data_IF_977550162771
#
_entry.id   IF_977550162771
#
_cell.length_a   1.000
_cell.length_b   1.000
_cell.length_c   1.000
_cell.angle_alpha   90.00
_cell.angle_beta   90.00
_cell.angle_gamma   90.00
#
_symmetry.space_group_name_H-M   'P 1'
#
loop_
_entity.id
_entity.type
_entity.pdbx_description
1 polymer ?
#
# COMPACT_ATOMS: atom_id res chain seq x y z
N UNK A 1 26.44 -9.75 33.21
CA UNK A 1 25.31 -9.08 33.91
C UNK A 1 25.46 -7.39 33.71
N UNK A 2 26.57 -6.77 34.11
CA UNK A 2 26.96 -5.47 33.62
C UNK A 2 26.13 -4.76 32.60
N UNK A 3 27.25 -5.85 31.38
CA UNK A 3 27.35 -5.81 30.13
C UNK A 3 25.22 -5.49 29.22
N UNK A 4 24.71 -6.53 29.58
CA UNK A 4 23.46 -6.54 28.99
C UNK A 4 22.72 -5.41 29.16
N UNK A 5 22.46 -5.14 30.53
CA UNK A 5 21.94 -3.89 31.07
C UNK A 5 22.50 -2.61 30.17
N UNK A 6 23.44 -2.45 30.61
CA UNK A 6 24.48 -1.20 29.77
C UNK A 6 23.73 -1.05 28.56
N UNK A 7 23.77 -2.50 27.71
CA UNK A 7 23.11 -2.77 26.37
C UNK A 7 21.34 -1.88 25.98
N UNK A 8 20.82 -2.50 26.64
CA UNK A 8 19.45 -2.05 26.82
C UNK A 8 19.16 -0.59 27.34
N UNK A 9 19.96 0.12 28.20
CA UNK A 9 19.57 1.37 28.78
C UNK A 9 20.09 1.88 27.47
N UNK A 10 21.21 1.47 26.45
CA UNK A 10 21.95 2.21 25.40
C UNK A 10 20.77 2.54 24.39
N UNK A 11 19.88 0.94 24.43
CA UNK A 11 19.33 0.99 23.44
C UNK A 11 18.29 1.87 23.68
N UNK A 12 17.62 2.17 24.99
CA UNK A 12 16.26 2.90 25.11
C UNK A 12 16.90 4.63 25.19
N UNK A 13 18.01 4.80 25.20
CA UNK A 13 18.24 6.14 25.01
C UNK A 13 18.69 6.58 23.50
N UNK A 14 19.08 5.76 23.17
CA UNK A 14 19.28 5.77 21.58
C UNK A 14 17.55 5.94 20.83
N UNK A 15 16.75 4.85 21.28
CA UNK A 15 15.38 5.50 20.84
C UNK A 15 14.86 6.55 21.05
N UNK A 16 15.03 7.27 22.26
CA UNK A 16 14.45 8.40 22.78
C UNK A 16 15.49 9.08 21.84
N UNK A 17 16.21 9.08 21.21
CA UNK A 17 17.16 10.05 20.55
C UNK A 17 16.92 10.04 19.12
N UNK A 18 16.24 9.13 18.33
CA UNK A 18 16.14 8.60 17.11
C UNK A 18 14.47 8.93 16.86
N UNK A 19 13.87 8.60 17.97
CA UNK A 19 12.37 8.98 17.66
C UNK A 19 12.66 11.06 18.15
N UNK A 20 11.98 11.66 16.48
CA UNK A 20 11.53 12.91 16.24
C UNK A 20 10.39 13.09 17.28
N UNK A 21 10.06 13.62 18.04
CA UNK A 21 8.84 14.55 18.72
C UNK A 21 7.79 14.77 17.69
N UNK A 22 6.73 14.23 17.82
CA UNK A 22 5.34 14.34 16.93
C UNK A 22 5.08 15.95 17.28
N UNK A 23 5.49 16.83 16.74
CA UNK A 23 4.97 18.29 16.71
C UNK A 23 4.04 18.13 15.51
N UNK A 24 2.90 18.19 15.95
CA UNK A 24 2.19 18.91 14.78
C UNK A 24 1.62 17.32 13.82
N UNK A 25 1.31 16.16 14.24
CA UNK A 25 0.42 14.96 13.38
C UNK A 25 1.34 14.96 11.98
N UNK A 26 2.29 15.10 11.88
CA UNK A 26 3.00 15.33 10.74
C UNK A 26 3.09 13.80 10.02
N UNK A 27 2.26 13.21 8.98
CA UNK A 27 2.53 11.90 8.53
C UNK A 27 4.01 11.72 8.17
N UNK A 28 4.63 12.54 7.46
CA UNK A 28 6.06 12.58 6.96
C UNK A 28 7.32 11.95 8.39
N UNK A 29 6.63 12.45 9.18
CA UNK A 29 7.26 11.98 10.49
C UNK A 29 6.90 10.87 11.33
N UNK A 30 5.07 10.72 10.94
CA UNK A 30 4.81 9.76 12.07
C UNK A 30 5.24 8.46 10.53
N UNK A 31 5.70 8.31 9.59
CA UNK A 31 6.22 7.39 8.70
C UNK A 31 7.84 7.49 9.00
N UNK A 32 9.01 8.59 9.34
CA UNK A 32 10.04 8.17 9.42
C UNK A 32 10.03 7.34 11.06
N UNK A 33 9.39 7.73 12.01
CA UNK A 33 8.95 7.47 13.21
C UNK A 33 8.26 5.98 13.10
N UNK A 34 7.80 5.54 12.35
CA UNK A 34 7.12 4.40 12.41
C UNK A 34 8.43 3.12 11.91
N UNK A 35 9.03 3.59 10.61
CA UNK A 35 10.42 2.89 10.45
C UNK A 35 11.21 3.04 11.76
N UNK A 36 11.49 4.06 12.37
CA UNK A 36 12.65 3.80 13.25
C UNK A 36 12.01 2.59 14.27
N UNK A 37 11.09 2.71 14.65
CA UNK A 37 9.91 1.60 15.04
C UNK A 37 10.41 0.08 15.39
N UNK A 38 10.26 0.19 13.16
CA UNK A 38 10.12 -1.04 13.05
C UNK A 38 11.82 -1.65 13.11
N UNK A 39 13.03 -0.66 13.16
CA UNK A 39 14.28 -0.78 13.12
C UNK A 39 14.06 -1.53 14.69
N UNK A 40 13.97 -0.22 15.66
CA UNK A 40 13.76 -1.07 17.09
C UNK A 40 13.48 -2.37 17.40
N UNK A 41 12.76 -2.93 16.39
CA UNK A 41 11.65 -4.54 17.12
C UNK A 41 12.37 -5.12 16.66
N UNK A 42 13.49 -5.31 15.30
CA UNK A 42 14.07 -6.08 15.09
C UNK A 42 15.28 -6.47 16.00
N UNK A 43 15.55 -5.23 16.62
CA UNK A 43 16.63 -5.04 17.84
C UNK A 43 15.98 -5.86 18.78
N UNK A 44 15.01 -5.65 19.44
CA UNK A 44 14.34 -5.89 20.37
C UNK A 44 14.46 -7.38 19.99
N UNK A 45 14.09 -8.27 18.87
CA UNK A 45 13.89 -9.37 19.03
C UNK A 45 15.21 -10.17 18.80
N UNK A 46 16.08 -9.61 18.34
CA UNK A 46 17.57 -10.10 18.71
C UNK A 46 17.79 -10.13 20.58
N UNK A 47 17.78 -8.94 21.11
CA UNK A 47 17.86 -8.95 22.57
C UNK A 47 17.31 -10.01 22.91
N UNK A 48 15.81 -10.34 22.79
CA UNK A 48 15.36 -11.28 23.56
C UNK A 48 15.46 -12.89 23.12
N UNK A 49 16.11 -13.15 21.82
CA UNK A 49 16.71 -14.69 21.40
C UNK A 49 17.78 -14.63 22.60
N UNK A 50 18.97 -13.38 22.75
CA UNK A 50 19.81 -13.61 23.62
C UNK A 50 19.82 -13.68 25.06
N UNK A 51 18.48 -13.39 25.52
CA UNK A 51 17.94 -13.19 26.65
C UNK A 51 17.75 -14.77 27.40
N UNK A 52 17.05 -14.90 26.01
CA UNK A 52 16.17 -16.42 26.23
C UNK A 52 17.62 -17.76 26.05
N UNK A 53 18.29 -17.76 24.94
CA UNK A 53 19.65 -18.41 25.07
C UNK A 53 20.31 -18.16 26.30
N UNK A 54 20.93 -16.98 26.73
CA UNK A 54 21.36 -16.81 27.71
C UNK A 54 21.34 -16.98 28.77
N UNK A 55 19.65 -17.83 29.26
CA UNK A 55 19.09 -18.52 30.57
C UNK A 55 18.84 -17.50 31.39
N UNK A 56 18.57 -15.79 31.10
CA UNK A 56 19.36 -14.84 32.10
C UNK A 56 18.02 -14.27 32.93
N UNK A 57 17.54 -15.19 34.58
CA UNK A 57 16.21 -14.98 35.18
C UNK A 57 16.78 -13.28 35.97
N UNK A 58 16.98 -12.43 35.85
CA UNK A 58 17.23 -10.94 36.31
C UNK A 58 15.59 -10.39 35.96
N UNK A 59 15.09 -9.74 37.10
CA UNK A 59 13.81 -9.15 37.14
C UNK A 59 14.18 -7.96 36.62
N UNK A 60 15.29 -7.31 36.88
CA UNK A 60 15.57 -5.81 36.79
C UNK A 60 15.86 -5.82 35.20
N UNK A 61 16.58 -6.76 34.63
CA UNK A 61 16.65 -6.94 33.11
C UNK A 61 15.01 -7.01 31.97
N UNK A 62 14.26 -8.09 33.35
CA UNK A 62 12.91 -8.34 32.54
C UNK A 62 12.16 -7.15 32.93
N UNK A 63 12.14 -6.09 33.88
CA UNK A 63 11.73 -4.86 34.23
C UNK A 63 11.92 -3.77 32.73
N UNK A 64 12.97 -3.71 32.10
CA UNK A 64 13.88 -2.74 32.11
C UNK A 64 13.54 -3.08 30.40
N UNK A 65 13.50 -4.20 29.80
CA UNK A 65 13.00 -5.13 28.61
C UNK A 65 11.44 -4.62 28.08
N UNK A 66 10.76 -5.19 29.69
CA UNK A 66 9.46 -4.63 28.85
C UNK A 66 8.90 -3.40 28.45
N UNK A 67 9.87 -2.39 29.53
CA UNK A 67 9.38 -0.72 29.42
C UNK A 67 9.61 -0.90 28.01
N UNK A 68 10.85 -1.03 27.48
CA UNK A 68 11.47 -0.65 26.04
C UNK A 68 10.66 -1.43 25.00
N UNK A 69 9.93 -2.53 25.43
CA UNK A 69 9.22 -2.93 24.57
C UNK A 69 7.57 -2.27 24.49
N UNK A 70 7.27 -2.10 25.27
CA UNK A 70 6.52 -0.94 25.92
C UNK A 70 6.22 0.69 25.09
N UNK A 71 7.46 1.46 24.98
CA UNK A 71 7.59 2.25 24.28
C UNK A 71 7.67 1.73 22.74
N UNK A 72 7.86 0.73 22.23
CA UNK A 72 7.91 0.58 20.87
C UNK A 72 6.66 0.11 20.38
N UNK A 73 5.79 -0.63 21.08
CA UNK A 73 4.30 -1.14 20.70
C UNK A 73 3.24 0.49 20.82
N UNK A 74 3.91 1.38 22.25
CA UNK A 74 3.05 2.35 22.05
C UNK A 74 3.01 3.09 20.89
N UNK A 75 4.68 3.64 20.55
CA UNK A 75 5.00 4.61 19.90
C UNK A 75 4.48 3.96 18.49
N UNK A 76 4.65 2.50 18.09
CA UNK A 76 4.12 2.29 16.62
C UNK A 76 2.49 2.60 16.56
N UNK A 77 1.77 2.22 17.66
CA UNK A 77 0.46 2.28 17.76
C UNK A 77 -0.16 3.74 16.96
N UNK A 78 0.24 4.80 17.97
CA UNK A 78 0.16 5.97 17.74
C UNK A 78 0.72 6.88 16.48
N UNK A 79 1.63 6.19 15.72
CA UNK A 79 2.10 6.63 14.53
C UNK A 79 1.37 5.84 12.83
N UNK A 80 0.87 4.53 13.47
CA UNK A 80 0.63 3.77 12.63
C UNK A 80 -1.00 4.21 12.55
N UNK A 81 -1.65 4.99 13.80
CA UNK A 81 -2.92 5.72 13.85
C UNK A 81 -3.21 6.68 13.19
N UNK A 82 -2.42 7.63 12.79
CA UNK A 82 -1.96 9.33 12.43
C UNK A 82 -1.36 8.74 10.59
N UNK A 83 -1.06 7.71 10.30
CA UNK A 83 -0.84 6.94 8.76
C UNK A 83 -1.99 6.54 8.06
N UNK A 84 -2.94 5.69 9.54
CA UNK A 84 -4.12 5.32 8.70
C UNK A 84 -5.56 6.55 8.73
N UNK A 85 -5.40 7.47 9.42
CA UNK A 85 -5.99 8.64 9.22
C UNK A 85 -5.48 9.47 7.45
N UNK A 86 -4.76 9.60 7.62
CA UNK A 86 -3.63 10.43 6.59
C UNK A 86 -4.30 9.28 5.24
N UNK A 87 -4.14 8.11 5.63
CA UNK A 87 -4.23 7.20 4.10
C UNK A 87 -6.49 7.31 3.92
N UNK A 88 -6.89 7.41 5.00
CA UNK A 88 -7.92 7.56 4.54
C UNK A 88 -8.82 9.03 4.05
N UNK A 89 -8.21 10.22 4.47
CA UNK A 89 -8.50 11.28 4.33
C UNK A 89 -7.76 11.53 2.41
N UNK A 90 -6.35 10.82 2.08
CA UNK A 90 -6.17 10.49 0.64
C UNK A 90 -7.43 10.29 0.05
N UNK A 91 -8.00 9.01 0.40
CA UNK A 91 -8.65 8.14 0.07
C UNK A 91 -10.26 8.85 -0.16
N UNK A 92 -10.86 9.66 0.82
CA UNK A 92 -11.75 10.51 0.23
C UNK A 92 -11.56 11.63 -0.64
N UNK A 93 -10.01 12.23 -0.58
CA UNK A 93 -9.94 13.14 -1.53
C UNK A 93 -9.88 12.50 -2.65
N UNK A 94 -9.50 11.24 -3.20
CA UNK A 94 -9.05 10.85 -4.41
C UNK A 94 -11.01 10.42 -4.73
N UNK A 95 -11.78 10.21 -4.09
CA UNK A 95 -13.13 9.96 -4.11
C UNK A 95 -13.60 10.52 -4.35
N UNK A 96 -13.54 12.31 -4.08
CA UNK A 96 -14.09 13.71 -4.60
C UNK A 96 -13.78 13.91 -5.75
N UNK A 97 -12.13 13.68 -6.07
CA UNK A 97 -11.52 13.71 -7.66
C UNK A 97 -12.62 12.90 -8.21
N UNK A 98 -12.24 11.79 -8.33
CA UNK A 98 -13.07 10.70 -9.20
C UNK A 98 -14.67 10.90 -9.38
N UNK A 99 -15.33 11.18 -8.13
CA UNK A 99 -16.39 12.21 -8.99
C UNK A 99 -16.57 13.43 -9.40
N UNK A 100 -15.65 13.78 -9.22
CA UNK A 100 -15.45 15.55 -10.11
C UNK A 100 -14.91 15.08 -11.56
N UNK A 101 -14.25 14.27 -12.06
CA UNK A 101 -14.02 14.24 -13.31
C UNK A 101 -14.62 13.31 -14.06
N UNK A 102 -15.66 13.02 -13.39
CA UNK A 102 -17.17 12.61 -14.72
C UNK A 102 -18.17 14.31 -14.85
N UNK A 103 -17.50 15.07 -14.86
CA UNK A 103 -18.27 16.95 -15.03
C UNK A 103 -17.09 17.85 -15.48
N UNK A 104 -16.42 17.66 -15.78
CA UNK A 104 -14.85 18.80 -16.10
C UNK A 104 -14.82 18.05 -17.91
N UNK A 105 -15.36 17.81 -18.50
CA UNK A 105 -14.93 18.21 -19.91
C UNK A 105 -15.08 19.57 -20.48
N UNK A 106 -14.26 20.27 -20.15
CA UNK A 106 -14.00 21.89 -20.78
C UNK A 106 -13.15 21.86 -21.89
N UNK A 107 -14.11 21.73 -22.65
CA UNK A 107 -14.12 21.79 -24.71
C UNK A 107 -13.69 23.04 -24.79
N UNK A 108 -12.02 22.82 -24.78
CA UNK A 108 -11.15 24.25 -25.13
C UNK A 108 -10.61 23.46 -26.65
N UNK A 109 -10.86 23.54 -27.55
CA UNK A 109 -10.36 23.48 -28.69
C UNK A 109 -10.24 25.23 -29.67
N UNK A 110 -9.30 25.50 -29.98
CA UNK A 110 -9.22 26.93 -30.33
C UNK A 110 -10.10 27.08 -31.54
N UNK A 111 -10.46 28.24 -31.96
CA UNK A 111 -10.14 29.13 -32.95
C UNK A 111 -10.26 30.86 -33.22
N UNK A 112 -9.34 31.36 -33.09
CA UNK A 112 -8.86 33.05 -33.38
C UNK A 112 -10.45 33.29 -34.35
N UNK A 113 -11.38 34.19 -34.39
CA UNK A 113 -10.61 35.73 -34.90
C UNK A 113 -11.54 36.91 -34.36
N UNK A 114 -10.70 37.88 -34.44
CA UNK A 114 -11.66 39.06 -34.13
C UNK A 114 -13.15 39.36 -34.64
N UNK A 115 -13.83 39.94 -33.93
CA UNK A 115 -14.56 41.29 -34.64
C UNK A 115 -15.75 41.90 -33.91
N UNK A 116 -15.64 43.47 -33.66
CA UNK A 116 -16.85 43.92 -32.97
C UNK A 116 -18.10 43.54 -34.04
N UNK A 117 -18.78 43.66 -33.34
CA UNK A 117 -19.83 44.37 -33.60
C UNK A 117 -21.62 44.14 -32.45
N UNK A 118 -22.32 45.30 -32.62
CA UNK A 118 -23.58 45.35 -31.87
C UNK A 118 -24.55 44.43 -32.24
N UNK A 119 -25.36 44.29 -31.04
CA UNK A 119 -26.86 44.44 -31.72
C UNK A 119 -27.71 43.05 -32.23
N UNK A 120 -29.17 42.75 -31.17
CA UNK A 120 -29.81 42.06 -31.65
C UNK A 120 -30.10 40.71 -32.18
N UNK A 121 -31.17 39.78 -31.03
CA UNK A 121 -32.09 39.00 -31.57
C UNK A 121 -31.89 38.13 -32.58
N UNK A 122 -32.07 36.92 -32.39
CA UNK A 122 -32.82 36.43 -32.87
C UNK A 122 -32.15 34.38 -32.36
N UNK A 123 -33.38 34.19 -31.58
CA UNK A 123 -33.82 32.23 -31.99
C UNK A 123 -32.22 31.38 -31.56
N UNK A 124 -32.17 31.16 -30.39
CA UNK A 124 -31.64 29.89 -30.08
C UNK A 124 -32.53 28.33 -29.82
N UNK A 125 -32.94 27.79 -30.82
CA UNK A 125 -33.36 26.56 -30.49
C UNK A 125 -32.45 25.62 -31.56
N UNK A 126 -32.02 24.89 -30.43
CA UNK A 126 -31.06 23.52 -30.43
C UNK A 126 -30.50 22.97 -28.66
N UNK A 127 -31.67 22.34 -28.26
CA UNK A 127 -31.47 21.43 -27.54
C UNK A 127 -30.91 20.05 -28.06
N UNK A 128 -29.51 19.72 -27.29
CA UNK A 128 -29.90 17.91 -27.19
C UNK A 128 -29.07 17.74 -26.19
N UNK A 129 -29.69 16.95 -25.12
CA UNK A 129 -28.90 16.18 -23.96
C UNK A 129 -28.38 16.91 -22.93
N UNK A 130 -28.69 18.03 -22.12
CA UNK A 130 -28.16 18.52 -20.72
C UNK A 130 -29.44 19.23 -20.26
N UNK A 131 -30.44 18.89 -20.44
CA UNK A 131 -31.63 18.97 -20.19
C UNK A 131 -32.48 18.31 -18.74
N UNK A 132 -31.94 17.66 -18.33
CA UNK A 132 -32.61 16.75 -17.35
C UNK A 132 -32.86 17.04 -15.88
N UNK A 133 -31.44 17.16 -15.46
CA UNK A 133 -31.08 17.79 -13.89
C UNK A 133 -31.13 18.66 -13.16
N UNK A 134 -31.02 19.79 -14.51
CA UNK A 134 -31.47 21.19 -14.72
C UNK A 134 -32.80 21.45 -14.66
N UNK A 135 -33.91 20.65 -15.27
CA UNK A 135 -35.51 20.55 -15.27
C UNK A 135 -36.00 19.98 -14.49
N UNK A 136 -35.44 18.83 -13.94
CA UNK A 136 -35.60 18.52 -12.29
C UNK A 136 -35.56 19.29 -11.19
N UNK A 137 -34.53 19.69 -11.14
CA UNK A 137 -34.43 20.82 -9.63
C UNK A 137 -35.33 21.96 -10.14
N UNK A 138 -35.49 22.25 -11.54
CA UNK A 138 -36.34 23.37 -11.96
C UNK A 138 -38.09 23.28 -11.16
N UNK A 139 -38.30 22.06 -12.03
CA UNK A 139 -39.89 21.02 -11.14
C UNK A 139 -39.62 21.43 -9.45
N UNK A 140 -38.78 20.69 -9.03
CA UNK A 140 -39.22 20.79 -7.56
C UNK A 140 -38.95 21.79 -7.06
N UNK A 141 -38.22 22.98 -7.70
CA UNK A 141 -38.07 24.02 -6.74
C UNK A 141 -39.62 24.89 -7.06
N UNK A 142 -40.16 24.39 -8.34
CA UNK A 142 -41.55 25.50 -8.56
C UNK A 142 -42.97 24.61 -8.19
N UNK A 143 -42.49 23.61 -7.56
CA UNK A 143 -43.13 22.61 -7.18
C UNK A 143 -43.41 23.34 -5.10
N UNK A 144 -42.64 24.01 -4.89
CA UNK A 144 -43.09 24.78 -3.37
C UNK A 144 -43.58 25.97 -3.55
N UNK A 145 -43.96 26.69 -4.72
CA UNK A 145 -44.46 27.74 -4.61
C UNK A 145 -45.68 28.49 -5.43
N UNK A 146 -46.49 27.45 -5.34
CA UNK A 146 -48.28 28.10 -5.96
C UNK A 146 -49.06 26.82 -4.76
N UNK A 147 -49.92 27.33 -3.95
CA UNK A 147 -50.85 26.78 -3.11
C UNK A 147 -52.25 27.23 -4.15
N UNK A 148 -52.44 26.80 -5.51
CA UNK A 148 -53.56 27.27 -5.77
C UNK A 148 -54.21 25.38 -6.10
N UNK A 149 -55.49 25.54 -5.31
CA UNK A 149 -56.36 24.69 -4.70
C UNK A 149 -56.72 23.75 -6.35
N UNK A 150 -55.79 22.20 -6.84
CA UNK A 150 -56.40 21.82 -8.18
C UNK A 150 -57.35 21.15 -7.46
N UNK A 151 -58.06 20.81 -8.70
CA UNK A 151 -59.50 19.79 -8.81
C UNK A 151 -58.67 18.29 -8.91
N UNK A 152 -59.25 17.64 -8.24
CA UNK A 152 -58.79 16.25 -7.88
C UNK A 152 -58.33 15.31 -8.90
N UNK A 153 -59.25 15.22 -10.02
CA UNK A 153 -58.71 14.91 -11.57
C UNK A 153 -57.03 15.06 -11.81
N UNK A 154 -57.00 16.79 -12.13
CA UNK A 154 -55.41 17.07 -12.26
C UNK A 154 -54.55 16.48 -11.44
N UNK A 155 -54.76 16.87 -10.22
CA UNK A 155 -53.61 16.44 -9.01
C UNK A 155 -53.49 14.38 -9.22
N UNK A 156 -54.90 13.56 -9.59
CA UNK A 156 -54.63 12.35 -10.07
C UNK A 156 -53.70 11.85 -10.98
N UNK A 157 -53.97 13.06 -12.80
CA UNK A 157 -53.20 12.91 -13.35
C UNK A 157 -51.67 13.74 -13.72
N UNK A 158 -51.52 14.16 -12.65
CA UNK A 158 -50.18 14.41 -11.73
C UNK A 158 -49.46 13.64 -11.08
N UNK A 159 -50.19 12.59 -10.42
CA UNK A 159 -49.57 11.34 -9.59
C UNK A 159 -49.05 10.12 -10.52
N UNK A 160 -50.47 10.12 -11.76
CA UNK A 160 -50.09 8.45 -12.52
C UNK A 160 -48.55 9.04 -13.53
N UNK A 161 -48.85 10.80 -13.50
CA UNK A 161 -47.44 10.51 -14.44
C UNK A 161 -46.40 10.99 -14.13
N UNK A 162 -45.89 10.77 -12.54
CA UNK A 162 -44.95 10.77 -11.68
C UNK A 162 -44.94 9.44 -11.28
N UNK A 163 -45.56 8.35 -11.13
CA UNK A 163 -45.39 7.24 -10.85
C UNK A 163 -45.08 6.20 -12.21
N UNK A 164 -45.69 6.95 -13.40
CA UNK A 164 -44.48 6.68 -14.80
C UNK A 164 -43.12 7.21 -14.80
N UNK A 165 -43.03 8.58 -14.33
CA UNK A 165 -41.45 8.90 -14.66
C UNK A 165 -40.47 7.65 -13.46
N UNK A 166 -41.09 7.74 -12.15
CA UNK A 166 -40.80 6.59 -11.18
C UNK A 166 -40.66 5.42 -11.58
N UNK A 167 -41.45 4.39 -12.41
CA UNK A 167 -41.32 3.10 -13.08
C UNK A 167 -40.25 3.46 -14.05
N UNK A 168 -40.00 4.51 -14.79
CA UNK A 168 -38.50 4.64 -16.00
C UNK A 168 -37.89 4.52 -14.76
N UNK A 169 -37.41 5.67 -14.29
CA UNK A 169 -36.41 5.58 -13.38
C UNK A 169 -35.65 4.54 -12.86
N UNK A 170 -36.87 3.68 -11.97
CA UNK A 170 -36.42 2.14 -11.36
C UNK A 170 -36.02 1.00 -12.76
N UNK A 171 -36.98 1.06 -13.92
CA UNK A 171 -36.11 0.34 -15.34
C UNK A 171 -34.62 0.81 -15.54
N UNK A 172 -34.11 2.33 -15.57
CA UNK A 172 -32.89 2.39 -15.75
C UNK A 172 -32.20 2.47 -14.74
N UNK A 173 -32.20 2.27 -13.39
CA UNK A 173 -31.50 1.87 -12.53
C UNK A 173 -31.05 0.31 -12.19
N UNK A 174 -32.31 -0.70 -12.87
CA UNK A 174 -32.28 -2.09 -13.02
C UNK A 174 -30.96 -2.33 -14.12
N UNK A 175 -31.17 -1.84 -15.08
CA UNK A 175 -30.45 -1.41 -16.45
C UNK A 175 -28.73 -1.28 -15.84
N UNK A 176 -28.64 -0.24 -15.21
CA UNK A 176 -27.68 0.02 -15.01
C UNK A 176 -26.56 -1.01 -13.75
N UNK A 177 -27.85 -1.73 -13.18
CA UNK A 177 -27.04 -2.61 -11.79
C UNK A 177 -26.72 -3.77 -12.74
N UNK A 178 -27.65 -4.30 -13.74
CA UNK A 178 -27.23 -5.56 -14.84
C UNK A 178 -26.18 -5.24 -15.74
N UNK A 179 -25.96 -3.80 -15.98
CA UNK A 179 -24.82 -3.22 -16.80
C UNK A 179 -23.50 -3.33 -15.47
N UNK A 180 -23.57 -2.78 -14.34
CA UNK A 180 -22.51 -3.01 -13.47
C UNK A 180 -22.70 -4.09 -13.03
N UNK A 181 -23.00 -5.56 -13.27
CA UNK A 181 -23.15 -6.87 -12.71
C UNK A 181 -21.96 -7.85 -13.97
N UNK A 182 -22.38 -7.19 -15.21
CA UNK A 182 -21.53 -7.78 -16.14
C UNK A 182 -20.22 -7.33 -15.85
N UNK A 183 -20.49 -5.80 -15.74
CA UNK A 183 -19.12 -5.49 -15.69
C UNK A 183 -18.06 -6.00 -14.65
N UNK A 184 -18.90 -6.12 -13.46
CA UNK A 184 -18.13 -6.72 -12.49
C UNK A 184 -17.66 -8.13 -12.80
N UNK A 185 -18.43 -9.03 -13.21
CA UNK A 185 -18.47 -10.26 -13.72
C UNK A 185 -16.97 -10.12 -14.89
N UNK A 186 -16.67 -9.48 -15.47
CA UNK A 186 -16.02 -9.05 -16.54
C UNK A 186 -14.42 -9.00 -15.86
N UNK A 187 -14.39 -8.37 -15.09
CA UNK A 187 -12.95 -7.91 -13.70
C UNK A 187 -12.99 -8.86 -13.31
N UNK A 188 -13.97 -9.58 -12.81
CA UNK A 188 -13.60 -11.09 -11.77
C UNK A 188 -13.17 -11.58 -12.52
N UNK A 189 -13.33 -12.60 -13.82
CA UNK A 189 -12.85 -13.11 -14.82
C UNK A 189 -11.24 -12.66 -15.10
N UNK A 190 -11.06 -11.50 -15.33
CA UNK A 190 -10.10 -11.10 -15.61
C UNK A 190 -8.98 -11.04 -14.45
N UNK A 191 -9.69 -10.38 -13.35
CA UNK A 191 -8.46 -11.26 -11.82
C UNK A 191 -8.02 -12.52 -11.52
N UNK A 192 -9.25 -13.33 -12.35
CA UNK A 192 -9.14 -15.10 -12.17
C UNK A 192 -8.17 -15.25 -12.66
N UNK A 193 -8.15 -14.29 -13.89
CA UNK A 193 -6.82 -14.72 -15.43
C UNK A 193 -5.34 -14.59 -14.86
N UNK A 194 -5.42 -13.49 -14.20
CA UNK A 194 -4.11 -12.64 -13.65
C UNK A 194 -3.89 -13.72 -12.56
N UNK A 195 -4.84 -14.10 -11.75
CA UNK A 195 -4.17 -14.54 -10.04
C UNK A 195 -3.73 -16.34 -10.61
N UNK A 196 -4.25 -16.89 -11.79
CA UNK A 196 -3.77 -17.73 -12.71
C UNK A 196 -2.14 -17.93 -12.96
N UNK A 197 -1.80 -16.88 -13.87
CA UNK A 197 -0.86 -16.01 -14.52
C UNK A 197 0.02 -16.11 -13.31
N UNK A 198 -0.15 -15.54 -11.78
CA UNK A 198 0.91 -15.37 -11.49
C UNK A 198 1.15 -16.59 -10.34
N UNK A 199 0.20 -18.12 -10.13
CA UNK A 199 -0.05 -18.63 -9.86
C UNK A 199 1.35 -19.56 -10.93
N UNK A 200 1.42 -19.86 -11.79
CA UNK A 200 2.13 -20.03 -12.69
C UNK A 200 3.75 -19.25 -12.95
N UNK A 201 4.12 -18.19 -12.75
CA UNK A 201 4.84 -17.52 -12.61
C UNK A 201 5.45 -18.07 -11.56
N UNK A 202 4.85 -17.94 -10.28
CA UNK A 202 5.48 -18.78 -8.62
C UNK A 202 5.74 -19.76 -8.85
N UNK A 203 5.34 -20.70 -9.73
CA UNK A 203 5.53 -22.18 -9.50
C UNK A 203 6.83 -22.38 -10.55
N UNK A 204 6.92 -21.72 -11.54
CA UNK A 204 7.97 -21.55 -12.80
C UNK A 204 9.17 -21.14 -12.01
N UNK A 205 8.93 -19.85 -11.30
CA UNK A 205 10.03 -19.16 -10.11
C UNK A 205 9.93 -20.45 -9.42
N UNK A 206 9.56 -21.36 -8.36
CA UNK A 206 9.65 -22.16 -7.38
C UNK A 206 10.56 -23.22 -8.19
N UNK A 207 10.25 -23.65 -8.78
CA UNK A 207 10.77 -24.59 -9.77
C UNK A 207 13.12 -24.53 -10.53
N UNK A 208 12.83 -22.88 -10.96
CA UNK A 208 13.82 -22.55 -10.82
C UNK A 208 14.50 -22.28 -10.13
N UNK A 209 14.01 -21.76 -8.70
CA UNK A 209 15.01 -21.72 -7.37
C UNK A 209 15.38 -23.29 -6.74
N UNK A 210 15.03 -24.15 -6.86
CA UNK A 210 14.57 -25.44 -7.10
C UNK A 210 16.17 -25.91 -7.66
N UNK A 211 15.97 -25.92 -8.96
CA UNK A 211 16.99 -26.16 -9.41
C UNK A 211 18.75 -25.14 -9.45
N UNK A 212 18.06 -23.91 -8.41
CA UNK A 212 19.53 -23.05 -8.73
C UNK A 212 19.68 -23.67 -7.30
N UNK A 213 19.19 -24.05 -6.20
CA UNK A 213 19.54 -24.53 -5.11
C UNK A 213 20.32 -25.84 -4.79
N UNK A 214 20.17 -26.96 -6.03
CA UNK A 214 20.52 -27.98 -6.17
C UNK A 214 21.83 -27.80 -6.93
N UNK A 215 21.94 -26.84 -8.17
CA UNK A 215 22.94 -26.58 -8.26
C UNK A 215 24.01 -25.70 -8.02
N UNK A 216 23.75 -24.86 -6.84
CA UNK A 216 24.69 -24.16 -5.51
C UNK A 216 24.99 -25.61 -4.84
N UNK A 217 24.40 -26.84 -3.90
CA UNK A 217 24.67 -27.97 -3.58
C UNK A 217 25.70 -28.38 -4.18
N UNK A 218 25.69 -28.63 -5.03
CA UNK A 218 26.56 -29.24 -6.10
C UNK A 218 28.08 -28.43 -6.49
N UNK A 219 28.01 -27.08 -6.67
CA UNK A 219 28.97 -26.42 -6.53
C UNK A 219 29.67 -26.41 -5.49
N UNK A 220 29.22 -26.24 -4.52
CA UNK A 220 29.75 -25.58 -2.47
C UNK A 220 30.13 -27.41 -2.41
N UNK A 221 29.39 -28.72 -2.76
CA UNK A 221 30.05 -29.94 -2.90
C UNK A 221 31.26 -30.45 -3.80
N UNK A 222 31.67 -29.68 -5.32
CA UNK A 222 32.58 -29.70 -6.06
C UNK A 222 33.99 -29.02 -5.28
N UNK A 223 33.42 -27.65 -4.91
CA UNK A 223 34.43 -26.77 -4.32
C UNK A 223 35.36 -27.15 -3.07
N UNK A 224 34.13 -27.68 -2.10
CA UNK A 224 34.61 -28.44 -0.56
C UNK A 224 35.89 -29.25 -1.06
N UNK A 225 35.49 -30.14 -2.07
CA UNK A 225 36.72 -31.06 -3.02
C UNK A 225 37.78 -30.89 -3.45
N UNK A 226 37.64 -29.80 -4.18
CA UNK A 226 38.77 -29.00 -4.83
C UNK A 226 39.90 -28.65 -3.58
N UNK A 227 39.10 -27.52 -2.64
CA UNK A 227 39.59 -27.03 -1.87
C UNK A 227 40.30 -28.16 -0.62
N UNK A 228 40.00 -29.17 -0.66
CA UNK A 228 40.49 -30.55 -0.33
C UNK A 228 41.87 -31.09 -0.29
N UNK A 229 41.36 -31.07 -2.10
CA UNK A 229 42.57 -31.65 -2.61
C UNK A 229 44.10 -30.61 -2.56
N UNK A 230 43.47 -28.69 -2.85
CA UNK A 230 44.79 -28.30 -2.54
C UNK A 230 45.28 -28.17 -1.37
N UNK A 231 44.75 -28.80 -0.04
CA UNK A 231 44.99 -28.32 0.89
C UNK A 231 46.19 -29.67 1.41
N UNK A 232 45.71 -30.74 0.74
CA UNK A 232 46.48 -32.36 0.70
C UNK A 232 47.88 -31.82 -0.14
N UNK A 233 47.77 -31.24 -1.33
CA UNK A 233 48.57 -31.08 -2.00
C UNK A 233 49.78 -29.84 -1.59
N UNK A 234 49.12 -29.08 -0.46
CA UNK A 234 50.11 -28.14 0.07
C UNK A 234 51.32 -28.50 1.54
N UNK A 235 50.16 -29.88 1.98
CA UNK A 235 50.77 -30.48 3.09
C UNK A 235 52.36 -31.00 2.26
N UNK A 236 51.82 -31.70 1.35
CA UNK A 236 53.01 -33.09 0.54
C UNK A 236 54.03 -31.79 0.34
N UNK A 237 53.76 -30.84 -0.35
CA UNK A 237 54.69 -29.50 -0.89
C UNK A 237 55.68 -29.35 0.74
N UNK A 238 54.69 -29.01 1.72
CA UNK A 238 55.26 -28.42 2.71
C UNK A 238 56.51 -29.84 2.95
N UNK A 239 55.88 -30.70 3.53
CA UNK A 239 57.02 -31.62 3.82
C UNK A 239 57.79 -32.03 3.14
N UNK A 240 58.09 -31.70 1.75
CA UNK A 240 59.29 -31.81 0.54
C UNK A 240 60.50 -30.78 0.92
N UNK A 241 59.52 -29.53 1.40
CA UNK A 241 60.37 -28.45 1.33
C UNK A 241 61.03 -28.70 3.14
N UNK A 242 60.28 -29.90 3.78
CA UNK A 242 61.23 -30.01 5.56
C UNK A 242 62.04 -30.98 5.22
N UNK A 243 62.07 -32.04 4.25
CA UNK A 243 63.08 -33.09 4.19
C UNK A 243 63.96 -32.64 3.47
N UNK A 244 64.09 -31.47 2.25
CA UNK A 244 65.30 -30.65 1.56
C UNK A 244 65.42 -29.88 2.92
N UNK A 245 65.22 -29.16 3.62
CA UNK A 245 65.70 -28.26 4.90
C UNK A 245 66.90 -29.40 5.50
N UNK A 246 66.03 -30.73 5.78
CA UNK A 246 66.73 -31.44 6.52
C UNK A 246 68.15 -31.91 5.61
N UNK A 247 67.80 -32.47 4.88
CA UNK A 247 69.02 -32.37 3.69
C UNK A 247 70.67 -31.25 3.33
N UNK A 248 69.85 -30.38 3.51
CA UNK A 248 70.67 -29.17 3.50
C UNK A 248 71.32 -28.56 5.09
N UNK A 249 70.80 -28.58 5.74
CA UNK A 249 71.22 -28.91 6.69
C UNK A 249 71.88 -29.83 7.49
N UNK A 250 72.72 -30.96 7.06
CA UNK A 250 72.85 -32.49 7.67
C UNK A 250 74.34 -31.73 8.72
N UNK A 251 74.42 -31.30 9.94
CA UNK A 251 75.57 -31.25 10.73
C UNK A 251 76.01 -29.34 10.30
N UNK A 252 75.22 -28.83 11.56
CA UNK A 252 75.61 -27.89 13.25
C UNK A 252 75.48 -28.44 13.94
#
# INVERSE_FOLDING_TARGET
MDLSINLIEHYNNKLQKDIIANEENDPKIAFLNHLNYSKHETISNKLRKQIIISGIEDKNLKDLFAHYNNLIINGKFINDLILANEKKELEKKRQRRLSIDFHKVDINDNNNDNDDDDNNNNGFNRDKNGGDVSNLRRRLLKSNRTVAEKTFDEELIEEESHQEDILKDMFQFIQGIKEGANEFNKKLSEDSNLLKAAESGLNVTSIQLGKSSENLAKTIKELSLWNALKFAAMIIISFLVCIILILVFPKW
#
